data_IF_443292991262
#
_entry.id   IF_443292991262
#
_cell.length_a   1.000
_cell.length_b   1.000
_cell.length_c   1.000
_cell.angle_alpha   90.00
_cell.angle_beta   90.00
_cell.angle_gamma   90.00
#
_symmetry.space_group_name_H-M   'P 1'
#
loop_
_entity.id
_entity.type
_entity.pdbx_description
1 polymer ?
#
# COMPACT_ATOMS: atom_id res chain seq x y z
N UNK A 1 5.33 -8.31 -25.37
CA UNK A 1 5.59 -7.31 -24.67
C UNK A 1 6.24 -7.29 -23.63
N UNK A 2 7.10 -6.70 -22.95
CA UNK A 2 8.04 -6.75 -22.32
C UNK A 2 7.38 -6.73 -20.25
N UNK A 3 8.19 -7.44 -20.01
CA UNK A 3 7.85 -7.52 -18.89
C UNK A 3 8.28 -5.77 -17.95
N UNK A 4 7.59 -5.47 -17.21
CA UNK A 4 6.66 -4.01 -16.64
C UNK A 4 6.63 -3.94 -15.04
N UNK A 5 7.36 -3.11 -14.17
CA UNK A 5 7.35 -2.95 -13.45
C UNK A 5 5.89 -2.25 -12.97
N UNK A 6 5.00 -2.24 -11.97
CA UNK A 6 3.96 -1.35 -11.73
C UNK A 6 3.76 -1.12 -10.11
N UNK A 7 3.22 0.18 -9.40
CA UNK A 7 2.94 0.72 -8.01
C UNK A 7 2.55 0.25 -7.48
N UNK A 8 2.06 0.62 -6.21
CA UNK A 8 1.12 -0.08 -5.54
C UNK A 8 -0.56 0.75 -5.67
N UNK A 9 -0.39 1.73 -5.53
CA UNK A 9 -1.33 2.56 -6.01
C UNK A 9 -2.30 1.94 -7.29
N UNK A 10 -1.63 1.90 -8.80
CA UNK A 10 -1.98 1.42 -9.36
C UNK A 10 -3.20 0.17 -9.50
N UNK A 11 -2.21 -1.22 -8.31
CA UNK A 11 -2.95 -2.27 -7.99
C UNK A 11 -4.17 -2.33 -7.24
N UNK A 12 -4.17 -1.61 -5.98
CA UNK A 12 -5.11 -0.55 -5.64
C UNK A 12 -6.42 -0.34 -6.38
N UNK A 13 -5.95 0.31 -7.68
CA UNK A 13 -7.04 1.12 -8.61
C UNK A 13 -7.54 -0.15 -9.40
N UNK A 14 -6.40 -1.40 -9.61
CA UNK A 14 -7.01 -2.38 -10.60
C UNK A 14 -7.93 -3.28 -9.66
N UNK A 15 -7.80 -3.67 -8.31
CA UNK A 15 -8.41 -4.46 -7.69
C UNK A 15 -9.95 -3.82 -7.33
N UNK A 16 -9.39 -2.42 -7.21
CA UNK A 16 -10.99 -1.50 -6.79
C UNK A 16 -12.20 -1.20 -8.31
N UNK A 17 -11.53 -0.66 -9.34
CA UNK A 17 -12.11 -1.61 -10.66
C UNK A 17 -12.47 -2.53 -11.01
N UNK A 18 -12.31 -3.46 -10.60
CA UNK A 18 -12.70 -5.13 -10.84
C UNK A 18 -12.16 -5.64 -12.37
N UNK A 19 -10.88 -5.22 -12.11
CA UNK A 19 -9.78 -5.51 -13.34
C UNK A 19 -9.50 -6.97 -13.20
N UNK A 20 -9.68 -7.79 -13.98
CA UNK A 20 -9.34 -9.44 -14.77
C UNK A 20 -8.14 -9.34 -14.87
N UNK A 21 -6.86 -10.06 -13.83
CA UNK A 21 -6.15 -10.51 -13.43
C UNK A 21 -5.37 -11.75 -12.63
N UNK A 22 -4.50 -12.56 -12.41
CA UNK A 22 -4.05 -13.49 -11.39
C UNK A 22 -2.77 -12.54 -10.75
N UNK A 23 -3.04 -12.49 -9.77
CA UNK A 23 -2.04 -11.66 -8.47
C UNK A 23 -1.47 -13.09 -8.46
N UNK A 24 -0.28 -13.56 -8.56
CA UNK A 24 1.00 -14.32 -8.54
C UNK A 24 2.05 -13.95 -7.21
N UNK A 25 1.48 -14.12 -5.86
CA UNK A 25 2.87 -14.46 -4.92
C UNK A 25 3.55 -15.17 -5.06
N UNK A 26 4.71 -14.57 -5.08
CA UNK A 26 5.94 -15.59 -5.53
C UNK A 26 7.22 -15.61 -4.38
N UNK A 27 6.40 -15.40 -3.05
CA UNK A 27 7.36 -15.81 -1.54
C UNK A 27 6.63 -17.04 -1.16
N UNK A 28 7.33 -17.32 -0.06
CA UNK A 28 7.19 -18.65 0.40
C UNK A 28 5.73 -18.98 1.13
N UNK A 29 5.03 -19.67 1.33
CA UNK A 29 3.69 -19.79 1.86
C UNK A 29 3.63 -19.38 3.02
N UNK A 30 4.60 -19.54 4.47
CA UNK A 30 4.66 -18.81 5.12
C UNK A 30 4.73 -17.39 5.74
N UNK A 31 5.19 -16.60 4.75
CA UNK A 31 5.34 -15.00 4.49
C UNK A 31 3.56 -15.04 3.80
N UNK A 32 3.51 -15.52 2.94
CA UNK A 32 2.01 -15.67 1.97
C UNK A 32 1.13 -15.59 3.42
N UNK A 33 0.98 -16.38 3.81
CA UNK A 33 -0.10 -16.45 4.77
C UNK A 33 -0.08 -15.73 6.23
N UNK A 34 1.47 -14.76 6.43
CA UNK A 34 1.07 -13.84 6.90
C UNK A 34 0.88 -12.36 7.22
N UNK A 35 0.91 -12.32 5.75
CA UNK A 35 0.43 -11.34 5.08
C UNK A 35 0.61 -10.97 3.66
N UNK A 36 -0.41 -10.77 2.76
CA UNK A 36 -1.38 -10.61 1.79
C UNK A 36 -1.29 -9.33 1.54
N UNK A 37 -1.49 -9.28 -0.30
CA UNK A 37 -2.39 -8.36 -1.06
C UNK A 37 -3.81 -8.69 -0.64
N UNK A 38 -4.54 -7.51 -0.05
CA UNK A 38 -5.83 -7.52 0.19
C UNK A 38 -6.49 -5.71 0.08
N UNK A 39 -7.62 -6.49 -1.05
CA UNK A 39 -7.99 -4.96 -1.44
C UNK A 39 -9.36 -4.45 -1.33
N UNK A 40 -9.84 -3.88 -1.90
CA UNK A 40 -11.63 -3.22 -1.76
C UNK A 40 -12.60 -4.59 -2.16
N UNK A 41 -12.25 -5.70 -3.16
CA UNK A 41 -12.77 -6.07 -3.78
C UNK A 41 -11.79 -7.89 -3.83
N UNK A 42 -12.87 -9.14 -3.94
CA UNK A 42 -12.35 -10.39 -3.89
C UNK A 42 -10.75 -10.02 -4.92
N UNK A 43 -9.81 -11.11 -4.50
CA UNK A 43 -8.85 -11.42 -6.33
C UNK A 43 -8.55 -12.76 -6.35
N UNK A 44 -8.58 -12.98 -7.58
CA UNK A 44 -7.58 -14.13 -8.47
C UNK A 44 -6.48 -14.63 -7.86
N UNK A 45 -6.04 -15.19 -6.62
CA UNK A 45 -4.58 -15.03 -6.15
C UNK A 45 -4.29 -16.45 -6.59
N UNK A 46 -2.63 -17.24 -6.99
CA UNK A 46 -2.22 -18.15 -6.38
C UNK A 46 -0.84 -17.91 -5.79
N UNK A 47 -0.43 -18.25 -4.76
CA UNK A 47 0.88 -18.30 -4.11
C UNK A 47 2.03 -19.74 -4.44
N UNK A 48 2.86 -19.36 -5.60
CA UNK A 48 3.67 -20.26 -5.91
C UNK A 48 5.18 -19.65 -5.43
N UNK A 49 6.08 -20.72 -4.78
CA UNK A 49 7.64 -19.79 -4.32
C UNK A 49 8.11 -19.55 -5.42
N UNK A 50 9.05 -18.42 -5.39
CA UNK A 50 10.08 -18.07 -6.54
C UNK A 50 11.62 -19.18 -6.58
N UNK A 51 11.22 -19.69 -5.32
CA UNK A 51 12.41 -21.24 -5.71
C UNK A 51 11.54 -22.69 -6.01
N UNK A 52 10.43 -22.54 -5.93
CA UNK A 52 9.82 -23.78 -7.20
C UNK A 52 9.97 -23.01 -8.78
N UNK A 53 9.91 -22.34 -8.93
CA UNK A 53 10.20 -21.63 -10.48
C UNK A 53 11.54 -22.12 -10.50
N UNK A 54 12.84 -21.75 -10.14
CA UNK A 54 13.84 -22.12 -10.06
C UNK A 54 13.97 -23.93 -10.29
N UNK A 55 13.63 -24.62 -9.48
CA UNK A 55 14.19 -25.98 -9.52
C UNK A 55 12.96 -26.83 -10.33
N UNK A 56 11.62 -26.15 -10.47
CA UNK A 56 10.74 -27.25 -10.87
C UNK A 56 9.76 -26.26 -12.10
N UNK A 57 10.26 -25.06 -12.70
CA UNK A 57 9.58 -24.49 -13.54
C UNK A 57 8.63 -24.98 -14.41
N UNK A 58 8.36 -26.03 -15.04
CA UNK A 58 7.35 -26.12 -15.95
C UNK A 58 6.45 -26.88 -15.18
N UNK A 59 6.54 -27.28 -13.86
CA UNK A 59 5.57 -27.78 -13.39
C UNK A 59 4.56 -26.24 -12.63
N UNK A 60 5.59 -25.60 -12.40
CA UNK A 60 5.01 -24.35 -11.96
C UNK A 60 4.17 -23.34 -13.51
N UNK A 61 4.71 -23.22 -14.14
CA UNK A 61 3.88 -23.03 -15.49
C UNK A 61 2.90 -23.60 -15.82
N UNK A 62 2.87 -25.07 -15.65
CA UNK A 62 2.14 -25.72 -15.55
C UNK A 62 0.29 -25.62 -14.86
N UNK A 63 0.89 -24.62 -13.68
CA UNK A 63 -0.76 -24.44 -12.91
C UNK A 63 -1.06 -23.29 -13.10
N UNK A 64 -0.41 -22.39 -13.82
CA UNK A 64 -0.64 -21.07 -14.27
C UNK A 64 -2.02 -21.46 -14.67
N UNK A 65 -3.27 -20.02 -15.64
CA UNK A 65 -4.14 -19.81 -16.24
C UNK A 65 -3.34 -19.63 -17.41
N UNK A 66 -3.74 -19.27 -18.88
CA UNK A 66 -3.95 -19.54 -20.21
C UNK A 66 -2.78 -18.39 -20.22
N UNK A 67 -1.56 -18.16 -20.97
CA UNK A 67 -1.10 -17.05 -21.54
C UNK A 67 -1.35 -15.92 -21.50
N UNK A 68 -2.56 -15.56 -21.98
CA UNK A 68 -3.32 -14.49 -22.22
C UNK A 68 -3.95 -14.25 -21.11
N UNK A 69 -3.77 -14.56 -19.95
CA UNK A 69 -4.35 -13.91 -18.41
C UNK A 69 -3.54 -12.61 -18.50
N UNK A 70 -3.78 -11.73 -17.70
CA UNK A 70 -3.05 -10.72 -17.06
C UNK A 70 -2.00 -11.25 -16.29
N UNK A 71 -0.98 -11.11 -15.66
CA UNK A 71 -0.27 -11.43 -14.21
C UNK A 71 0.23 -10.37 -13.92
N UNK A 72 0.09 -10.07 -12.73
CA UNK A 72 0.22 -9.30 -11.62
C UNK A 72 1.26 -9.85 -10.31
N UNK A 73 2.73 -9.77 -10.29
CA UNK A 73 3.63 -10.42 -9.59
C UNK A 73 3.89 -9.84 -8.70
N UNK A 74 3.76 -10.15 -7.09
CA UNK A 74 4.23 -10.14 -6.13
C UNK A 74 5.04 -10.78 -5.04
N UNK A 75 6.24 -10.05 -4.77
CA UNK A 75 7.18 -11.17 -3.73
C UNK A 75 7.71 -10.12 -2.74
N UNK A 76 8.54 -10.30 -1.57
CA UNK A 76 8.91 -9.63 -0.74
C UNK A 76 10.21 -8.41 -1.35
N UNK A 77 10.82 -9.23 -2.22
CA UNK A 77 12.07 -7.97 -2.92
C UNK A 77 11.30 -8.15 -4.61
N UNK A 78 11.22 -6.90 -5.02
CA UNK A 78 11.65 -6.47 -6.63
C UNK A 78 12.19 -7.32 -7.37
N UNK A 79 13.26 -7.82 -7.03
CA UNK A 79 14.18 -9.00 -7.93
C UNK A 79 13.61 -10.24 -8.08
N UNK A 80 12.93 -10.81 -7.43
CA UNK A 80 12.56 -12.12 -7.36
C UNK A 80 11.00 -11.97 -8.06
N UNK A 81 10.55 -11.39 -8.01
CA UNK A 81 9.29 -10.81 -8.74
C UNK A 81 9.77 -10.55 -10.26
N UNK A 82 10.27 -9.96 -10.50
CA UNK A 82 11.27 -9.83 -11.67
C UNK A 82 11.43 -10.67 -12.23
N UNK A 83 12.35 -11.87 -11.79
CA UNK A 83 13.32 -13.13 -12.02
C UNK A 83 11.65 -13.86 -12.60
N UNK A 84 10.89 -14.03 -11.48
CA UNK A 84 9.74 -14.79 -12.50
C UNK A 84 8.78 -14.33 -13.06
N UNK A 85 8.93 -13.03 -13.60
CA UNK A 85 7.90 -12.47 -14.76
C UNK A 85 8.68 -12.40 -15.97
N UNK A 86 9.98 -12.12 -16.00
CA UNK A 86 10.79 -13.13 -17.09
C UNK A 86 11.13 -14.07 -17.39
N UNK A 87 10.74 -15.35 -16.60
CA UNK A 87 10.29 -16.68 -17.04
C UNK A 87 9.01 -16.54 -17.37
N UNK A 88 7.81 -16.52 -17.26
CA UNK A 88 6.63 -16.14 -17.63
C UNK A 88 6.35 -15.44 -19.29
N UNK A 89 7.18 -14.29 -19.32
CA UNK A 89 7.54 -13.75 -20.96
C UNK A 89 8.29 -14.92 -21.56
N UNK A 90 9.17 -15.48 -21.25
CA UNK A 90 9.24 -16.69 -22.00
C UNK A 90 8.87 -17.75 -22.50
N UNK A 91 7.57 -18.15 -21.06
CA UNK A 91 6.53 -19.01 -21.71
C UNK A 91 5.64 -18.77 -22.55
N UNK A 92 5.63 -17.24 -22.98
CA UNK A 92 4.57 -16.52 -23.82
C UNK A 92 3.50 -15.92 -23.49
N UNK A 93 3.79 -15.52 -22.04
CA UNK A 93 2.58 -14.48 -21.21
C UNK A 93 2.98 -13.30 -21.40
N UNK A 94 1.97 -12.81 -22.16
CA UNK A 94 1.94 -11.54 -22.69
C UNK A 94 1.53 -10.16 -21.93
N UNK A 95 1.02 -10.18 -20.70
CA UNK A 95 0.98 -9.08 -19.98
C UNK A 95 1.40 -9.84 -18.83
N UNK A 96 2.76 -9.05 -18.44
CA UNK A 96 2.94 -9.50 -17.02
C UNK A 96 3.97 -8.66 -16.31
N UNK A 97 3.16 -8.13 -15.16
CA UNK A 97 3.94 -7.31 -14.49
C UNK A 97 4.12 -7.25 -12.98
N UNK A 98 5.52 -6.90 -12.66
CA UNK A 98 5.46 -6.81 -10.91
C UNK A 98 5.61 -5.78 -10.00
N UNK A 99 5.16 -6.01 -8.65
CA UNK A 99 5.33 -5.25 -8.08
C UNK A 99 6.50 -3.90 -7.38
N UNK A 100 6.80 -2.97 -8.11
CA UNK A 100 8.06 -2.04 -7.58
C UNK A 100 7.78 -2.02 -5.93
N UNK A 101 9.39 -1.93 -5.64
CA UNK A 101 9.47 -1.94 -3.85
C UNK A 101 8.78 -3.31 -3.20
N UNK A 102 8.22 -4.62 -4.32
CA UNK A 102 7.85 -5.43 -3.71
C UNK A 102 6.56 -5.75 -2.37
N UNK A 103 6.16 -6.42 -1.66
CA UNK A 103 4.77 -6.77 -1.14
C UNK A 103 4.99 -5.48 0.31
N UNK A 104 6.56 -4.44 0.53
CA UNK A 104 6.43 -3.66 1.81
C UNK A 104 5.80 -2.68 0.90
N UNK A 105 5.82 -2.56 -0.36
CA UNK A 105 5.40 -1.19 -0.74
C UNK A 105 3.59 -1.14 -0.91
N UNK A 106 3.03 -2.35 -1.20
CA UNK A 106 1.43 -2.56 -0.58
C UNK A 106 1.55 -2.43 0.50
N UNK A 107 2.36 -3.09 1.59
CA UNK A 107 1.74 -2.40 2.86
C UNK A 107 1.90 -1.46 3.75
N UNK A 108 2.65 -0.10 3.28
CA UNK A 108 2.88 1.12 3.30
C UNK A 108 1.83 2.09 2.20
N UNK A 109 1.35 2.08 1.48
CA UNK A 109 0.18 2.20 0.92
C UNK A 109 -0.92 3.12 1.09
N UNK A 110 -1.04 4.36 1.23
CA UNK A 110 -1.96 5.12 1.71
C UNK A 110 -2.35 5.78 0.38
N UNK A 111 -3.75 5.49 0.55
CA UNK A 111 -4.64 6.17 -0.67
C UNK A 111 -5.50 7.47 -0.37
N UNK A 112 -5.29 8.39 -1.04
CA UNK A 112 -5.73 9.57 -0.55
C UNK A 112 -7.14 9.35 -1.17
N UNK A 113 -8.18 9.85 -0.72
CA UNK A 113 -10.31 9.93 -0.70
C UNK A 113 -10.41 11.78 -0.74
N UNK A 114 -10.98 11.99 -1.48
CA UNK A 114 -11.83 13.88 -1.07
C UNK A 114 -13.07 12.92 -0.50
N UNK A 115 -13.56 13.33 0.40
CA UNK A 115 -15.18 12.81 1.13
C UNK A 115 -16.45 14.31 0.95
N UNK A 116 -15.53 15.37 0.49
CA UNK A 116 -16.25 16.40 0.48
C UNK A 116 -16.09 17.22 -0.97
N UNK A 117 -15.95 17.35 -1.78
CA UNK A 117 -15.49 17.82 -2.99
C UNK A 117 -16.63 19.51 -3.08
N UNK A 118 -17.63 19.66 -2.64
CA UNK A 118 -18.47 21.34 -2.87
C UNK A 118 -18.32 22.17 -1.38
N UNK A 119 -17.35 21.83 -0.64
CA UNK A 119 -17.30 22.58 0.59
C UNK A 119 -16.25 23.54 0.47
N UNK A 120 -16.47 24.78 1.27
CA UNK A 120 -15.33 25.79 1.40
C UNK A 120 -13.90 25.06 2.22
N UNK A 121 -14.16 23.71 2.39
CA UNK A 121 -12.67 22.71 3.47
C UNK A 121 -12.58 21.63 2.48
N UNK A 122 -11.54 20.99 2.45
CA UNK A 122 -11.33 19.61 1.90
C UNK A 122 -10.85 18.61 2.81
N UNK A 123 -12.20 17.52 2.70
CA UNK A 123 -11.66 16.29 3.96
C UNK A 123 -11.27 15.19 3.37
N UNK A 124 -10.27 14.86 3.25
CA UNK A 124 -9.41 13.47 2.83
C UNK A 124 -9.29 12.47 3.83
N UNK A 125 -10.08 11.21 3.23
CA UNK A 125 -9.27 9.94 3.92
C UNK A 125 -8.16 9.42 3.31
N UNK A 126 -7.42 8.57 4.25
CA UNK A 126 -5.96 7.99 3.84
C UNK A 126 -6.64 6.52 4.00
N UNK A 127 -7.05 6.18 3.12
CA UNK A 127 -6.65 4.29 2.85
C UNK A 127 -5.52 3.62 3.23
N UNK A 128 -5.52 2.94 4.18
CA UNK A 128 -4.48 2.08 4.15
C UNK A 128 -4.91 0.54 3.93
N UNK A 129 -4.97 0.37 2.93
CA UNK A 129 -5.25 -1.51 2.43
C UNK A 129 -4.21 -2.39 3.07
N UNK A 130 -3.24 -2.34 3.28
CA UNK A 130 -2.42 -3.65 3.79
C UNK A 130 -2.44 -3.81 5.21
N UNK A 131 -3.34 -3.03 5.92
CA UNK A 131 -3.52 -2.80 7.10
C UNK A 131 -5.08 -2.89 7.85
N UNK A 132 -5.94 -2.29 6.59
CA UNK A 132 -7.31 -2.20 7.23
C UNK A 132 -7.67 -1.17 7.98
N UNK A 133 -6.89 0.19 8.17
CA UNK A 133 -6.79 1.32 8.47
C UNK A 133 -6.87 2.83 7.80
N UNK A 134 -7.26 3.29 8.31
CA UNK A 134 -7.74 4.87 7.85
C UNK A 134 -7.05 6.02 8.87
N UNK A 135 -6.72 6.99 8.20
CA UNK A 135 -6.38 8.24 9.03
C UNK A 135 -7.04 9.56 8.26
N UNK A 136 -7.48 10.46 8.22
CA UNK A 136 -8.34 11.92 8.02
C UNK A 136 -7.21 12.85 7.98
N UNK A 137 -7.23 13.80 6.90
CA UNK A 137 -6.67 15.06 7.11
C UNK A 137 -7.90 16.30 6.51
N UNK A 138 -8.11 17.45 7.16
CA UNK A 138 -8.66 18.19 7.52
C UNK A 138 -8.11 19.46 6.72
N UNK A 139 -7.91 19.84 5.09
CA UNK A 139 -7.40 21.01 5.19
C UNK A 139 -8.21 22.12 4.67
N UNK A 140 -7.79 23.25 4.84
CA UNK A 140 -8.85 24.25 4.98
C UNK A 140 -7.95 25.39 4.86
N UNK A 141 -8.15 27.06 4.25
CA UNK A 141 -7.28 27.86 4.03
C UNK A 141 -5.40 28.10 4.03
N UNK A 142 -5.14 26.69 3.43
CA UNK A 142 -3.49 26.46 3.75
C UNK A 142 -3.01 25.98 4.79
N UNK A 143 -4.01 25.10 5.33
CA UNK A 143 -3.43 24.73 6.84
C UNK A 143 -4.12 23.09 6.89
N UNK A 144 -3.73 22.53 7.57
CA UNK A 144 -3.96 21.04 7.14
C UNK A 144 -3.89 20.26 9.06
N UNK A 145 -4.80 19.88 9.42
CA UNK A 145 -5.02 18.97 10.57
C UNK A 145 -4.65 17.64 10.13
N UNK A 146 -3.65 16.69 11.03
CA UNK A 146 -4.24 15.07 10.69
C UNK A 146 -4.74 14.38 11.66
N UNK A 147 -5.34 13.76 11.59
CA UNK A 147 -6.03 12.65 12.36
C UNK A 147 -5.60 11.00 12.42
N UNK A 148 -5.19 10.76 13.20
CA UNK A 148 -4.90 9.01 13.67
C UNK A 148 -3.51 8.68 11.91
N UNK A 149 -2.85 9.61 12.00
CA UNK A 149 -1.46 9.48 10.93
C UNK A 149 -0.90 8.35 11.41
N UNK A 150 -0.47 7.60 9.86
CA UNK A 150 0.23 6.54 10.19
C UNK A 150 1.57 6.72 10.18
N UNK A 151 2.58 5.75 10.29
CA UNK A 151 4.41 6.56 10.36
C UNK A 151 4.67 6.32 9.06
N UNK A 152 3.75 6.21 8.04
CA UNK A 152 4.35 6.96 6.41
C UNK A 152 4.69 8.76 6.17
N UNK A 153 5.27 8.85 7.36
CA UNK A 153 4.96 10.41 7.53
C UNK A 153 5.46 11.32 6.73
N UNK A 154 6.46 11.02 5.74
CA UNK A 154 6.55 11.51 4.32
C UNK A 154 5.42 11.70 3.46
N UNK A 155 4.80 10.45 3.22
CA UNK A 155 3.50 10.93 2.64
C UNK A 155 2.73 12.19 2.98
N UNK A 156 2.51 12.21 4.16
CA UNK A 156 1.70 13.05 4.63
C UNK A 156 2.07 14.86 4.32
N UNK A 157 3.74 14.44 4.60
CA UNK A 157 4.35 15.67 3.92
C UNK A 157 4.01 16.31 2.67
N UNK A 158 4.48 15.04 1.94
CA UNK A 158 4.59 15.10 0.63
C UNK A 158 3.06 15.86 0.00
N UNK A 159 1.95 15.31 0.79
CA UNK A 159 0.63 15.19 0.24
C UNK A 159 0.09 16.69 0.61
N UNK A 160 0.90 17.36 1.86
CA UNK A 160 0.61 18.60 2.33
C UNK A 160 1.10 19.42 1.40
N UNK A 161 2.34 19.13 0.92
CA UNK A 161 2.96 20.50 -0.11
C UNK A 161 2.03 20.21 -1.58
N UNK A 162 1.69 19.09 -2.03
CA UNK A 162 1.07 18.98 -3.05
C UNK A 162 -0.29 19.90 -3.19
N UNK A 163 -0.72 20.03 -1.83
CA UNK A 163 -2.20 20.65 -1.43
C UNK A 163 -2.17 22.22 -0.92
N UNK A 164 -0.52 22.48 -1.26
CA UNK A 164 -0.22 24.15 -0.55
C UNK A 164 -0.52 24.31 0.76
N UNK A 165 -0.56 23.34 1.50
CA UNK A 165 -1.38 23.48 2.90
C UNK A 165 -0.47 23.52 4.07
N UNK A 166 -0.29 24.31 4.93
CA UNK A 166 1.05 23.69 6.21
C UNK A 166 0.14 23.09 6.84
N UNK A 167 0.89 21.51 7.35
CA UNK A 167 0.19 20.91 8.73
C UNK A 167 0.59 21.40 10.22
N UNK A 168 -0.58 22.07 10.70
CA UNK A 168 -0.22 22.85 11.86
C UNK A 168 -0.62 21.86 13.47
N UNK A 169 -1.50 20.69 12.92
CA UNK A 169 -1.73 20.05 13.93
C UNK A 169 -2.04 18.47 13.54
N UNK A 170 -1.37 17.48 14.70
CA UNK A 170 -1.61 16.63 14.50
C UNK A 170 -2.69 15.80 15.50
N UNK A 171 -3.56 15.06 15.44
CA UNK A 171 -4.09 14.51 16.48
C UNK A 171 -4.23 12.87 16.86
N UNK A 172 -4.16 12.27 17.76
CA UNK A 172 -4.68 10.75 17.68
C UNK A 172 -5.89 10.81 18.22
N UNK A 173 -6.72 9.61 18.11
CA UNK A 173 -8.24 9.51 18.69
C UNK A 173 -7.92 9.06 19.67
N UNK A 174 -7.21 7.74 20.03
CA UNK A 174 -6.36 6.83 21.00
C UNK A 174 -5.48 6.45 20.68
N UNK A 175 -4.91 5.45 21.17
CA UNK A 175 -3.53 4.52 21.23
C UNK A 175 -4.00 3.71 20.69
N UNK A 176 -3.05 3.51 19.34
CA UNK A 176 -2.62 2.61 18.30
C UNK A 176 -2.17 0.90 18.90
N UNK A 177 -2.74 0.03 18.65
CA UNK A 177 -2.89 -1.16 19.52
C UNK A 177 -1.79 -2.10 18.08
N UNK A 178 -2.36 -1.70 16.92
CA UNK A 178 -1.80 -2.81 15.75
C UNK A 178 -1.13 -1.42 14.49
N UNK A 179 -0.45 -0.55 14.72
CA UNK A 179 0.45 0.56 14.23
C UNK A 179 1.30 1.41 14.44
N UNK A 180 1.89 1.62 14.04
CA UNK A 180 2.82 2.59 15.08
C UNK A 180 2.08 4.08 14.25
N UNK A 181 1.56 4.68 15.29
CA UNK A 181 1.38 6.17 14.66
C UNK A 181 2.24 6.93 14.20
N UNK A 182 2.14 8.06 13.65
CA UNK A 182 3.37 9.21 12.73
C UNK A 182 3.30 10.37 13.36
N UNK A 183 1.74 11.10 14.38
CA UNK A 183 1.62 12.16 14.88
C UNK A 183 2.88 12.68 15.59
N UNK A 184 3.60 12.17 16.27
CA UNK A 184 4.68 13.15 16.95
C UNK A 184 6.15 13.29 15.98
N UNK A 185 6.03 12.35 14.81
CA UNK A 185 7.23 12.83 14.30
C UNK A 185 6.85 13.27 12.92
N UNK A 186 5.91 13.67 12.83
CA UNK A 186 4.86 14.77 12.20
C UNK A 186 5.01 16.15 13.00
N UNK A 187 4.71 16.13 14.35
CA UNK A 187 4.72 17.70 14.75
C UNK A 187 6.26 17.89 14.94
N UNK A 188 7.04 16.92 15.48
CA UNK A 188 8.58 17.23 15.67
C UNK A 188 9.44 17.87 14.38
N UNK A 189 8.71 17.32 12.98
CA UNK A 189 9.77 17.60 11.74
C UNK A 189 8.85 19.09 10.96
N UNK A 190 7.35 19.60 11.49
CA UNK A 190 6.58 20.26 10.79
C UNK A 190 6.78 21.67 11.98
N UNK A 191 6.64 21.60 13.35
CA UNK A 191 6.43 22.44 14.54
C UNK A 191 5.38 22.27 14.82
N UNK A 192 3.90 21.26 14.23
CA UNK A 192 3.05 21.12 14.52
C UNK A 192 2.55 20.69 16.01
N UNK A 193 1.67 21.15 16.24
CA UNK A 193 0.70 20.81 17.59
C UNK A 193 0.43 19.35 17.62
N UNK A 194 0.57 18.55 18.85
CA UNK A 194 0.32 17.03 19.09
C UNK A 194 -0.57 17.13 20.07
N UNK A 195 -2.01 16.76 19.61
CA UNK A 195 -3.27 16.55 20.61
C UNK A 195 -3.20 14.77 20.92
N UNK A 196 -3.56 14.65 21.83
CA UNK A 196 -4.03 13.10 22.16
C UNK A 196 -4.54 13.08 23.71
N UNK A 197 -5.33 12.25 23.87
CA UNK A 197 -6.09 12.26 25.26
C UNK A 197 -5.09 11.29 26.46
N UNK A 198 -5.16 12.59 27.17
CA UNK A 198 -4.30 11.97 28.29
C UNK A 198 -4.06 11.08 29.35
N UNK A 199 -5.49 10.19 29.30
CA UNK A 199 -5.44 8.54 29.36
C UNK A 199 -4.86 7.62 28.67
N UNK A 200 -4.85 8.02 27.35
CA UNK A 200 -4.23 6.86 26.86
C UNK A 200 -2.61 6.78 26.99
N UNK A 201 -2.47 8.11 26.83
CA UNK A 201 -1.12 8.91 26.62
C UNK A 201 -0.08 8.88 27.79
N UNK A 202 -0.70 9.08 28.73
CA UNK A 202 -0.25 9.52 29.90
C UNK A 202 0.29 10.33 30.13
N UNK A 203 1.40 10.50 30.80
CA UNK A 203 2.36 11.89 31.10
C UNK A 203 3.51 11.43 29.92
N UNK A 204 3.03 11.51 28.87
CA UNK A 204 3.65 11.20 27.45
C UNK A 204 5.34 11.25 27.65
N UNK A 205 6.20 10.60 27.97
CA UNK A 205 7.10 10.46 27.87
C UNK A 205 7.88 9.79 26.86
N UNK A 206 6.62 9.46 25.68
CA UNK A 206 7.52 8.37 24.63
C UNK A 206 7.66 9.68 23.63
#
# INVERSE_FOLDING_TARGET
>A
MAVFPFQADSLFHWIADDESFLLLDVRNSTDFNRFKVEGPRPIAMQNISYFDFMEIEQECIDQLPSVDTPVRIVCAKEGSAKFVAEILEKHGFSDVGYLAGGIKSWGNLLVPKLLNPDQSYELYQFIRPGKGSCSYGLCCNGEMILFDPSRNVDFYLDFANEKNCRIIATAETHLQADYIAGSREIAARTGARFYANTQDFGDARF
#
